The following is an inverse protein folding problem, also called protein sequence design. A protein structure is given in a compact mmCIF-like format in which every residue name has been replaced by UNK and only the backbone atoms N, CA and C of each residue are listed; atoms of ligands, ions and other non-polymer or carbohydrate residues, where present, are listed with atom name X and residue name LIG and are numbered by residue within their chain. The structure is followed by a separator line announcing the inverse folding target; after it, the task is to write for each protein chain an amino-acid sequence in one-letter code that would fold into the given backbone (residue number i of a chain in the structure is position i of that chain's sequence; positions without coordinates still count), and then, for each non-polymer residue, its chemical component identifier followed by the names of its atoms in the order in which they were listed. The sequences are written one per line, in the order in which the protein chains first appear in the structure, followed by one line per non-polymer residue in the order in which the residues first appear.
data_IF_893612353552
#
_entry.id   IF_893612353552
#
_cell.length_a   1.000
_cell.length_b   1.000
_cell.length_c   1.000
_cell.angle_alpha   90.00
_cell.angle_beta   90.00
_cell.angle_gamma   90.00
#
_symmetry.space_group_name_H-M   'P 1'
#
loop_
_entity.id
_entity.type
_entity.pdbx_description
1 polymer ?
#
# COMPACT_ATOMS: atom_id res chain seq x y z
N UNK A 1 15.95 -0.47 -11.52
CA UNK A 1 15.12 -0.06 -10.78
C UNK A 1 14.49 0.52 -11.28
N UNK A 2 12.91 -0.40 -10.98
CA UNK A 2 11.99 -0.43 -12.02
C UNK A 2 10.72 0.10 -11.36
N UNK A 3 10.57 1.56 -11.42
CA UNK A 3 9.06 2.02 -10.97
C UNK A 3 8.00 1.27 -11.54
N UNK A 4 7.25 1.02 -10.42
CA UNK A 4 6.14 0.00 -10.51
C UNK A 4 5.17 0.34 -11.95
N UNK A 5 5.14 -0.19 -13.02
CA UNK A 5 4.56 0.53 -14.64
C UNK A 5 3.17 0.45 -14.45
N UNK A 6 2.82 -0.90 -14.25
CA UNK A 6 1.25 -1.67 -14.42
C UNK A 6 0.73 -1.96 -13.55
N UNK A 7 1.19 -3.00 -12.52
CA UNK A 7 0.54 -3.89 -11.80
C UNK A 7 0.78 -3.17 -10.11
N UNK A 8 -0.22 -2.77 -9.46
CA UNK A 8 0.45 -2.88 -7.85
C UNK A 8 0.11 -3.83 -6.93
N UNK A 9 1.44 -4.32 -6.04
CA UNK A 9 1.05 -5.37 -4.92
C UNK A 9 -0.20 -5.52 -3.85
N UNK A 10 -0.53 -3.73 -3.97
CA UNK A 10 -1.66 -3.48 -3.11
C UNK A 10 -2.02 -2.30 -3.77
N UNK A 11 -3.61 -2.28 -3.58
CA UNK A 11 -4.34 -0.77 -3.84
C UNK A 11 -5.79 -0.93 -2.93
N UNK A 12 -6.01 0.11 -2.10
CA UNK A 12 -7.01 0.76 -1.26
C UNK A 12 -7.96 1.16 -2.14
N UNK A 13 -8.99 1.13 -2.30
CA UNK A 13 -10.02 1.73 -3.08
C UNK A 13 -10.95 2.11 -1.84
N UNK A 14 -11.23 3.91 -1.72
CA UNK A 14 -12.23 3.75 -1.36
C UNK A 14 -13.82 3.84 -2.21
N UNK A 15 -14.39 3.14 -1.24
CA UNK A 15 -15.63 2.38 -2.42
C UNK A 15 -16.99 3.04 -1.12
N UNK A 16 -16.81 4.21 -0.76
CA UNK A 16 -17.46 5.39 -0.15
C UNK A 16 -18.35 6.20 -1.90
N UNK A 17 -19.29 6.51 -1.95
CA UNK A 17 -19.91 7.30 -2.94
C UNK A 17 -19.10 8.91 -2.34
N UNK A 18 -19.65 9.99 -3.72
CA UNK A 18 -19.64 11.44 -2.99
C UNK A 18 -20.25 11.71 -2.05
N UNK A 19 -19.27 12.22 -1.27
CA UNK A 19 -20.23 13.35 0.42
C UNK A 19 -19.82 12.06 0.98
N UNK A 20 -19.56 10.68 1.07
CA UNK A 20 -19.09 9.82 1.98
C UNK A 20 -17.96 10.15 2.91
N UNK A 21 -17.55 9.00 3.71
CA UNK A 21 -16.55 9.33 4.27
C UNK A 21 -14.99 8.73 3.78
N UNK A 22 -13.74 9.87 4.04
CA UNK A 22 -12.68 9.75 3.66
C UNK A 22 -12.37 8.64 4.40
N UNK A 23 -10.49 8.33 4.11
CA UNK A 23 -10.20 7.26 4.60
C UNK A 23 -8.74 8.28 4.84
N UNK A 24 -8.32 8.04 6.06
CA UNK A 24 -7.03 8.61 6.49
C UNK A 24 -5.85 7.59 6.97
N UNK A 25 -4.71 7.67 5.93
CA UNK A 25 -4.01 6.44 6.58
C UNK A 25 -3.11 7.01 7.55
N UNK A 26 -3.42 6.22 8.45
CA UNK A 26 -1.97 6.13 9.56
C UNK A 26 -0.76 5.30 9.27
N UNK A 27 -0.57 4.34 8.53
CA UNK A 27 0.65 3.69 8.07
C UNK A 27 0.59 2.66 7.14
N UNK A 28 1.50 2.96 6.84
CA UNK A 28 2.26 2.20 5.25
C UNK A 28 3.01 0.95 5.95
N UNK A 29 3.30 -0.18 5.13
CA UNK A 29 3.84 -1.00 5.82
C UNK A 29 4.02 -2.24 4.54
N UNK A 30 5.43 -2.68 4.16
CA UNK A 30 6.27 -4.28 4.01
C UNK A 30 6.72 -4.76 4.70
N UNK A 31 6.95 -6.27 4.25
CA UNK A 31 7.33 -7.40 4.90
C UNK A 31 7.83 -7.81 3.42
N UNK A 32 9.65 -7.84 3.32
CA UNK A 32 10.33 -8.86 2.33
C UNK A 32 10.65 -9.90 2.82
N UNK A 33 9.79 -11.40 2.27
CA UNK A 33 9.97 -13.04 2.86
C UNK A 33 10.84 -13.61 1.96
N UNK A 34 11.10 -13.26 0.82
CA UNK A 34 12.41 -13.69 0.59
C UNK A 34 13.54 -13.48 -0.81
N UNK A 35 14.63 -13.72 -0.80
CA UNK A 35 15.75 -13.15 -1.87
C UNK A 35 17.04 -14.11 -1.68
N UNK A 36 17.76 -13.51 -2.89
CA UNK A 36 18.86 -13.92 -2.62
C UNK A 36 20.25 -14.13 -1.90
N UNK A 37 20.75 -15.32 -1.08
CA UNK A 37 21.47 -14.86 -0.14
C UNK A 37 23.30 -14.14 -0.95
N UNK A 38 23.35 -14.54 -2.27
CA UNK A 38 24.71 -14.12 -2.62
C UNK A 38 24.60 -12.50 -2.57
N UNK A 39 23.57 -11.60 -2.42
CA UNK A 39 23.86 -10.24 -2.69
C UNK A 39 23.57 -9.53 -2.34
N UNK A 40 23.82 -7.70 -1.92
CA UNK A 40 22.96 -6.70 -1.48
C UNK A 40 22.01 -6.84 -2.20
N UNK A 41 21.12 -6.67 -1.12
CA UNK A 41 19.30 -6.46 -1.54
C UNK A 41 19.37 -4.85 -1.06
N UNK A 42 18.61 -4.07 -2.05
CA UNK A 42 18.31 -2.74 -1.87
C UNK A 42 16.44 -2.52 -1.93
N UNK A 43 15.56 -2.23 -1.39
CA UNK A 43 14.34 -1.98 -1.43
C UNK A 43 14.12 -0.55 -1.28
N UNK A 44 12.52 -0.36 -2.36
CA UNK A 44 12.23 0.81 -2.00
C UNK A 44 10.85 0.53 -1.97
N UNK A 45 9.86 1.57 -1.27
CA UNK A 45 8.46 1.46 -0.95
C UNK A 45 8.12 2.78 -1.64
N UNK A 46 7.08 2.21 -3.04
CA UNK A 46 6.66 2.99 -3.80
C UNK A 46 5.04 3.18 -3.58
N UNK A 47 4.39 4.70 -3.49
CA UNK A 47 3.02 4.32 -4.10
C UNK A 47 2.26 5.51 -4.74
N UNK A 48 1.58 5.50 -5.45
CA UNK A 48 0.72 6.39 -6.20
C UNK A 48 -1.09 6.73 -5.69
N UNK A 49 -1.45 7.71 -5.70
CA UNK A 49 -2.41 8.36 -5.50
C UNK A 49 -3.21 8.54 -6.46
N UNK A 50 -4.23 7.64 -6.30
CA UNK A 50 -5.17 8.07 -7.60
C UNK A 50 -6.48 9.24 -7.42
N UNK A 51 -6.61 10.31 -7.90
CA UNK A 51 -7.75 11.21 -7.82
C UNK A 51 -9.14 10.62 -8.12
N UNK A 52 -8.98 9.83 -8.98
CA UNK A 52 -9.82 9.21 -9.43
C UNK A 52 -9.74 7.27 -10.00
N UNK A 53 -10.41 6.40 -9.61
CA UNK A 53 -9.82 5.10 -9.48
C UNK A 53 -11.63 4.22 -9.79
N UNK A 54 -11.37 3.64 -11.24
CA UNK A 54 -12.41 2.55 -11.35
C UNK A 54 -12.29 1.61 -10.47
N UNK A 55 -13.49 0.96 -9.56
CA UNK A 55 -13.16 0.22 -8.73
C UNK A 55 -12.67 -1.40 -9.17
N UNK A 56 -11.44 -1.60 -8.45
CA UNK A 56 -10.75 -2.77 -8.34
C UNK A 56 -11.65 -4.17 -8.07
N UNK A 57 -11.04 -5.09 -8.42
CA UNK A 57 -11.71 -5.94 -7.42
C UNK A 57 -11.27 -6.18 -6.40
N UNK A 58 -11.74 -7.16 -5.70
CA UNK A 58 -11.93 -7.20 -3.71
C UNK A 58 -11.37 -8.27 -3.39
N UNK A 59 -9.89 -8.43 -3.52
CA UNK A 59 -9.20 -9.66 -3.35
C UNK A 59 -8.78 -9.91 -1.59
N UNK A 60 -8.66 -9.13 -0.98
CA UNK A 60 -8.65 -9.12 0.58
C UNK A 60 -9.81 -8.35 0.96
N UNK A 61 -10.24 -8.87 2.29
CA UNK A 61 -11.33 -8.78 2.73
C UNK A 61 -10.57 -7.57 4.28
N UNK A 62 -10.63 -6.40 4.17
CA UNK A 62 -10.26 -5.52 5.03
C UNK A 62 -10.48 -6.06 6.92
N UNK A 63 -9.90 -5.95 7.50
CA UNK A 63 -9.92 -6.40 8.89
C UNK A 63 -10.59 -4.57 10.29
N UNK A 64 -10.95 -4.97 11.45
CA UNK A 64 -10.89 -3.96 11.95
C UNK A 64 -9.50 -4.25 13.24
N UNK A 65 -9.37 -3.15 13.07
CA UNK A 65 -8.21 -2.89 14.56
C UNK A 65 -8.88 -3.11 16.04
N UNK A 66 -9.89 -3.08 16.21
CA UNK A 66 -10.21 -3.18 17.35
C UNK A 66 -10.28 -4.95 17.88
N UNK A 67 -9.79 -4.85 19.01
CA UNK A 67 -9.91 -6.59 19.87
C UNK A 67 -11.66 -6.96 19.78
N UNK A 68 -11.91 -7.81 19.15
CA UNK A 68 -13.22 -8.73 18.51
C UNK A 68 -13.98 -8.67 17.22
N UNK A 69 -13.60 -7.55 16.85
CA UNK A 69 -14.00 -7.03 15.11
C UNK A 69 -13.50 -8.08 14.01
N UNK A 70 -14.19 -8.94 13.67
CA UNK A 70 -14.13 -9.93 13.29
C UNK A 70 -14.47 -9.63 11.44
N UNK A 71 -15.23 -8.77 11.19
CA UNK A 71 -15.60 -8.37 10.27
C UNK A 71 -15.57 -6.78 10.24
N UNK A 72 -14.70 -6.34 8.83
CA UNK A 72 -14.95 -4.79 9.10
C UNK A 72 -15.89 -4.98 7.84
N UNK A 73 -17.23 -3.29 8.36
CA UNK A 73 -18.57 -3.07 7.79
C UNK A 73 -18.15 -2.47 7.06
N UNK A 74 -16.98 -1.63 6.87
CA UNK A 74 -17.32 -0.40 5.87
C UNK A 74 -17.06 -0.69 4.43
N UNK A 75 -16.88 0.14 3.35
CA UNK A 75 -16.76 0.58 2.14
C UNK A 75 -15.47 0.14 1.01
N UNK A 76 -14.26 0.10 2.17
CA UNK A 76 -12.80 -0.22 1.23
C UNK A 76 -12.55 -1.74 0.68
N UNK A 77 -12.02 -1.25 -0.18
CA UNK A 77 -11.81 -2.26 -0.99
C UNK A 77 -10.22 -2.34 -1.07
N UNK A 78 -9.83 -3.58 -0.86
CA UNK A 78 -8.31 -4.13 -1.30
C UNK A 78 -8.32 -4.83 -2.48
N UNK A 79 -7.36 -4.48 -3.26
CA UNK A 79 -7.11 -5.47 -4.25
C UNK A 79 -5.80 -5.93 -4.22
N UNK A 80 -4.95 -7.20 -4.74
CA UNK A 80 -3.84 -7.30 -5.09
C UNK A 80 -3.63 -7.62 -6.90
N UNK A 81 -2.78 -6.98 -7.78
CA UNK A 81 -2.40 -7.08 -8.67
C UNK A 81 -3.79 -6.15 -9.67
N UNK A 82 -3.64 -4.81 -9.27
CA UNK A 82 -4.92 -4.18 -9.62
C UNK A 82 -3.59 -3.46 -11.06
N UNK A 83 -4.42 -3.34 -12.01
CA UNK A 83 -4.08 -2.61 -12.93
C UNK A 83 -3.90 -0.93 -13.10
N UNK A 84 -2.93 -0.42 -13.30
CA UNK A 84 -2.66 1.17 -12.45
C UNK A 84 -1.74 1.31 -13.84
N UNK A 85 -2.48 2.59 -13.99
CA UNK A 85 -1.70 3.48 -15.18
C UNK A 85 -0.48 4.13 -14.54
N UNK A 86 0.81 4.25 -15.53
CA UNK A 86 2.23 4.70 -14.48
C UNK A 86 1.97 6.13 -14.87
N UNK A 87 1.16 6.71 -13.72
CA UNK A 87 1.44 7.82 -14.01
C UNK A 87 1.27 8.26 -12.14
N UNK A 88 2.46 8.85 -11.47
CA UNK A 88 1.83 9.63 -10.29
C UNK A 88 2.63 8.07 -8.86
N UNK A 89 3.42 7.62 -9.52
CA UNK A 89 4.35 6.71 -8.70
C UNK A 89 5.45 7.56 -8.22
N UNK A 90 5.92 7.89 -7.14
CA UNK A 90 6.82 8.20 -5.95
C UNK A 90 7.23 7.69 -5.14
N UNK A 91 8.50 7.75 -4.95
CA UNK A 91 9.09 6.79 -3.20
C UNK A 91 8.48 7.31 -2.15
N UNK A 92 7.97 6.72 -1.05
CA UNK A 92 7.41 6.31 0.40
C UNK A 92 8.63 5.81 1.36
N UNK A 93 8.91 6.46 2.32
CA UNK A 93 9.50 5.91 3.47
C UNK A 93 10.99 5.99 2.70
N UNK A 94 11.87 4.86 3.88
CA UNK A 94 13.42 4.61 3.83
C UNK A 94 13.76 3.79 2.86
N UNK A 95 14.56 3.47 2.20
CA UNK A 95 15.08 2.71 1.61
C UNK A 95 15.64 2.15 2.33
N UNK A 96 15.64 0.10 2.42
CA UNK A 96 16.37 -0.49 3.50
C UNK A 96 17.16 -1.17 2.42
N UNK A 97 18.64 -1.40 3.39
CA UNK A 97 19.78 -2.18 2.46
C UNK A 97 20.06 -3.29 3.26
N UNK A 98 20.14 -4.49 3.20
CA UNK A 98 20.77 -5.84 3.72
C UNK A 98 21.68 -5.65 4.02
N UNK A 99 22.56 -6.20 4.86
CA UNK A 99 24.17 -6.77 4.92
C UNK A 99 24.29 -8.62 3.82
N UNK A 100 25.16 -8.30 3.14
CA UNK A 100 25.53 -9.41 2.51
C UNK A 100 25.65 -10.75 3.14
N UNK A 101 25.08 -11.87 3.07
CA UNK A 101 25.27 -12.93 3.88
C UNK A 101 24.37 -13.38 4.18
N UNK A 102 23.11 -12.53 4.35
CA UNK A 102 21.92 -13.02 5.72
C UNK A 102 20.90 -13.78 4.52
N UNK A 103 20.96 -15.10 4.53
CA UNK A 103 20.20 -16.75 4.48
C UNK A 103 19.14 -15.94 4.57
N UNK A 104 18.49 -15.25 5.89
CA UNK A 104 17.24 -15.62 6.52
C UNK A 104 16.74 -13.67 6.37
N UNK A 105 17.08 -12.77 6.19
CA UNK A 105 17.27 -11.53 6.31
C UNK A 105 16.13 -10.65 5.73
N UNK A 106 14.81 -10.61 6.41
CA UNK A 106 13.83 -10.46 6.05
C UNK A 106 14.10 -8.76 6.83
N UNK A 107 13.30 -7.69 5.77
CA UNK A 107 13.18 -6.50 5.79
C UNK A 107 12.00 -5.90 6.00
N UNK A 108 11.60 -4.72 7.17
CA UNK A 108 10.61 -4.43 7.48
C UNK A 108 10.63 -3.30 7.17
N UNK A 109 9.57 -2.67 6.15
CA UNK A 109 9.16 -1.20 6.07
C UNK A 109 8.13 -1.05 7.13
N UNK A 110 8.11 0.03 7.97
CA UNK A 110 7.01 0.60 8.90
C UNK A 110 6.98 1.59 8.88
N UNK A 111 5.99 2.25 7.79
CA UNK A 111 6.27 3.89 7.93
C UNK A 111 4.89 4.60 8.56
N UNK A 112 5.11 5.17 9.40
CA UNK A 112 3.91 5.80 10.40
C UNK A 112 3.57 7.03 9.49
N UNK A 113 2.26 7.21 8.45
CA UNK A 113 2.01 8.24 7.74
C UNK A 113 1.87 9.14 8.58
N UNK A 114 0.91 9.31 9.73
CA UNK A 114 0.63 10.28 10.61
C UNK A 114 -0.77 11.10 10.12
N UNK A 115 -1.83 10.43 9.37
CA UNK A 115 -2.51 10.79 8.87
C UNK A 115 -2.37 12.39 7.48
N UNK A 116 -1.16 12.25 7.00
CA UNK A 116 -1.15 12.89 5.78
C UNK A 116 -1.37 12.72 4.56
N UNK A 117 -1.86 11.50 4.35
CA UNK A 117 -2.25 10.53 3.19
C UNK A 117 -3.84 10.88 3.41
N UNK A 118 -4.60 11.06 2.46
CA UNK A 118 -6.11 11.10 2.65
C UNK A 118 -6.69 10.38 1.47
N UNK A 119 -7.63 9.70 1.27
CA UNK A 119 -8.31 9.01 -0.28
C UNK A 119 -9.88 9.46 -0.04
N UNK A 120 -9.88 10.61 -0.48
CA UNK A 120 -11.59 10.82 -0.61
C UNK A 120 -12.14 9.65 -0.89
N UNK A 121 -14.10 9.91 -1.27
CA UNK A 121 -14.68 8.59 -1.74
C UNK A 121 -14.01 8.41 -3.01
N UNK A 122 -14.29 7.53 -3.68
CA UNK A 122 -14.10 6.93 -5.44
C UNK A 122 -12.20 7.11 -5.77
N UNK A 123 -11.63 7.50 -5.13
CA UNK A 123 -10.16 7.65 -4.85
C UNK A 123 -9.69 6.39 -4.37
N UNK A 124 -8.36 5.99 -5.05
CA UNK A 124 -7.35 5.08 -4.35
C UNK A 124 -6.20 5.36 -4.49
N UNK A 125 -5.26 4.19 -3.22
CA UNK A 125 -3.88 4.20 -3.02
C UNK A 125 -3.21 2.97 -3.66
N UNK A 126 -2.96 3.22 -4.85
CA UNK A 126 -1.87 1.64 -4.96
C UNK A 126 -0.31 1.78 -4.25
N UNK A 127 -0.03 0.67 -3.51
CA UNK A 127 1.56 0.48 -2.96
C UNK A 127 2.16 -0.89 -4.26
N UNK A 128 3.75 -0.32 -3.70
CA UNK A 128 3.97 -1.25 -4.31
C UNK A 128 5.66 -1.30 -3.41
N UNK A 129 6.24 -2.55 -3.83
CA UNK A 129 7.55 -3.01 -3.32
C UNK A 129 8.60 -2.84 -4.51
N UNK A 130 9.62 -2.09 -4.72
CA UNK A 130 10.31 -2.60 -5.94
C UNK A 130 11.88 -2.66 -5.34
N UNK A 131 12.65 -3.49 -5.91
CA UNK A 131 14.52 -3.53 -5.48
C UNK A 131 15.12 -3.90 -6.59
N UNK A 132 16.32 -4.03 -6.42
CA UNK A 132 17.49 -4.19 -7.51
C UNK A 132 17.57 -5.47 -8.07
N UNK A 133 16.76 -6.47 -6.97
CA UNK A 133 16.84 -7.74 -7.68
C UNK A 133 15.46 -8.14 -8.00
N UNK A 134 15.21 -8.78 -9.28
CA UNK A 134 13.52 -9.58 -9.64
C UNK A 134 13.23 -10.93 -9.06
N UNK A 135 13.74 -11.56 -7.81
CA UNK A 135 12.91 -12.35 -6.88
C UNK A 135 13.03 -11.89 -5.92
N UNK A 136 12.67 -10.68 -5.90
CA UNK A 136 12.06 -10.40 -4.15
C UNK A 136 10.69 -10.04 -4.33
N UNK A 137 10.32 -10.96 -3.08
CA UNK A 137 9.01 -11.26 -2.86
C UNK A 137 8.44 -10.70 -2.07
N UNK A 138 7.55 -9.41 -1.69
CA UNK A 138 6.69 -8.72 -0.41
C UNK A 138 5.65 -8.97 0.13
N UNK A 139 4.98 -8.51 1.42
CA UNK A 139 3.98 -8.40 1.49
C UNK A 139 3.74 -6.65 1.37
N UNK A 140 2.67 -6.05 1.52
CA UNK A 140 2.31 -4.58 1.52
C UNK A 140 1.32 -4.50 2.37
N UNK A 141 0.70 -3.26 2.69
CA UNK A 141 -0.31 -3.41 3.67
C UNK A 141 -0.26 -1.52 3.70
N UNK A 142 -1.80 -1.13 4.54
CA UNK A 142 -2.36 -0.13 4.83
C UNK A 142 -3.05 0.20 6.29
N UNK A 143 -2.86 0.73 7.06
CA UNK A 143 -4.10 1.05 7.99
C UNK A 143 -4.45 2.40 7.76
N UNK A 144 -5.60 2.65 8.07
CA UNK A 144 -6.71 4.01 8.16
C UNK A 144 -7.64 3.89 9.28
N UNK A 145 -8.28 5.35 9.28
CA UNK A 145 -9.55 5.33 9.85
C UNK A 145 -9.94 6.29 9.13
N UNK A 146 -11.85 5.56 8.64
CA UNK A 146 -12.63 6.80 8.35
C UNK A 146 -12.90 7.62 9.21
N UNK A 147 -13.15 8.53 8.36
CA UNK A 147 -13.12 10.31 8.63
C UNK A 147 -14.22 11.21 7.44
N UNK A 148 -15.33 11.41 8.63
CA UNK A 148 -16.18 12.47 7.80
C UNK A 148 -15.45 13.90 7.41
N UNK A 149 -15.27 13.86 6.49
CA UNK A 149 -14.18 15.53 6.24
C UNK A 149 -14.83 16.28 5.34
N UNK A 150 -15.53 17.56 5.96
CA UNK A 150 -16.19 18.63 4.93
C UNK A 150 -14.79 19.25 4.48
N UNK A 151 -14.31 18.21 3.73
CA UNK A 151 -13.26 18.93 2.37
C UNK A 151 -14.64 19.55 0.96
N UNK A 152 -14.35 20.95 1.10
CA UNK A 152 -15.25 21.47 -0.26
C UNK A 152 -14.79 20.21 -1.28
N UNK A 153 -16.25 20.57 -2.00
CA UNK A 153 -16.33 19.34 -2.90
C UNK A 153 -16.29 20.78 -4.45
#
# INVERSE_FOLDING_TARGET
TTIPTTTAMGTLYNGETGGGKSYVIDRLFANTEAWDAGNYNMFFFWICIHPVMTKPTSDITPKGLRGGDVNYGGKAVFDIGATVVNDGWYSRANSERTANGNVDGMANIDHAVEGKIVIPPECGLSVNVGGNDTNITAQVGVSWYEVQLDLAS
#
